data_IF_921834342931
#
_entry.id   IF_921834342931
#
_cell.length_a   1.000
_cell.length_b   1.000
_cell.length_c   1.000
_cell.angle_alpha   90.00
_cell.angle_beta   90.00
_cell.angle_gamma   90.00
#
_symmetry.space_group_name_H-M   'P 1'
#
loop_
_entity.id
_entity.type
_entity.pdbx_description
1 polymer ?
#
# COMPACT_ATOMS: atom_id res chain seq x y z
N UNK A 1 -45.68 -21.42 10.39
CA UNK A 1 -44.64 -21.71 9.77
C UNK A 1 -43.39 -21.64 10.91
N UNK A 2 -42.76 -22.82 10.96
CA UNK A 2 -41.85 -22.84 12.38
C UNK A 2 -40.78 -22.12 12.19
N UNK A 3 -40.41 -21.41 13.45
CA UNK A 3 -39.72 -20.57 13.97
C UNK A 3 -38.32 -22.04 14.92
N UNK A 4 -37.73 -21.85 14.31
CA UNK A 4 -36.87 -22.89 15.06
C UNK A 4 -35.63 -21.88 15.67
N UNK A 5 -35.77 -21.68 17.31
CA UNK A 5 -35.23 -21.41 18.12
C UNK A 5 -33.69 -21.75 17.70
N UNK A 6 -32.51 -21.67 17.64
CA UNK A 6 -31.65 -22.23 17.63
C UNK A 6 -31.36 -21.64 18.96
N UNK A 7 -31.27 -22.30 20.51
CA UNK A 7 -31.65 -21.83 21.90
C UNK A 7 -30.71 -23.14 22.28
N UNK A 8 -28.88 -22.99 22.40
CA UNK A 8 -28.17 -24.49 22.52
C UNK A 8 -26.66 -23.68 22.61
N UNK A 9 -26.16 -24.53 22.97
CA UNK A 9 -24.63 -24.48 23.41
C UNK A 9 -24.02 -23.95 22.00
N UNK A 10 -24.54 -24.30 20.77
CA UNK A 10 -23.33 -23.85 20.00
C UNK A 10 -23.64 -22.49 19.49
N UNK A 11 -23.91 -21.48 19.97
CA UNK A 11 -24.40 -20.49 20.21
C UNK A 11 -22.75 -19.88 20.88
N UNK A 12 -22.69 -20.72 22.30
CA UNK A 12 -21.71 -20.70 22.71
C UNK A 12 -20.72 -21.38 22.58
N UNK A 13 -20.52 -22.27 21.98
CA UNK A 13 -19.27 -22.57 21.03
C UNK A 13 -18.76 -21.65 19.82
N UNK A 14 -19.43 -21.20 19.09
CA UNK A 14 -19.50 -20.12 18.07
C UNK A 14 -18.74 -18.96 18.71
N UNK A 15 -19.61 -18.70 19.80
CA UNK A 15 -18.73 -17.65 20.29
C UNK A 15 -17.45 -17.77 20.90
N UNK A 16 -17.16 -19.17 21.93
CA UNK A 16 -16.03 -19.40 22.41
C UNK A 16 -15.23 -19.67 20.81
N UNK A 17 -15.44 -20.23 20.07
CA UNK A 17 -14.59 -20.29 18.59
C UNK A 17 -13.97 -18.83 18.39
N UNK A 18 -14.70 -18.06 18.66
CA UNK A 18 -14.53 -16.61 17.65
C UNK A 18 -13.86 -16.21 18.67
N UNK A 19 -13.99 -16.31 20.15
CA UNK A 19 -12.88 -15.71 21.20
C UNK A 19 -11.53 -16.22 21.38
N UNK A 20 -11.62 -17.31 21.06
CA UNK A 20 -10.25 -18.89 20.81
C UNK A 20 -9.13 -17.93 19.07
N UNK A 21 -10.15 -18.02 18.33
CA UNK A 21 -9.45 -17.34 17.02
C UNK A 21 -9.02 -15.70 17.25
N UNK A 22 -9.86 -15.22 17.96
CA UNK A 22 -9.73 -13.67 18.43
C UNK A 22 -7.86 -13.49 19.33
N UNK A 23 -7.76 -14.26 20.20
CA UNK A 23 -6.60 -15.07 20.86
C UNK A 23 -5.95 -15.31 20.52
N UNK A 24 -5.68 -15.98 19.26
CA UNK A 24 -4.64 -16.60 18.42
C UNK A 24 -3.61 -15.44 17.49
N UNK A 25 -5.06 -14.91 16.80
CA UNK A 25 -4.22 -13.64 15.86
C UNK A 25 -3.83 -12.91 16.78
N UNK A 26 -4.30 -11.87 18.05
CA UNK A 26 -3.39 -11.36 18.60
C UNK A 26 -2.13 -11.98 18.86
N UNK A 27 -1.94 -13.32 19.78
CA UNK A 27 -0.37 -14.18 20.02
C UNK A 27 0.11 -14.30 18.62
N UNK A 28 -0.42 -14.03 17.28
CA UNK A 28 0.60 -14.30 16.38
C UNK A 28 1.07 -12.92 15.60
N UNK A 29 -0.13 -11.84 15.75
CA UNK A 29 0.83 -10.49 15.80
C UNK A 29 2.11 -10.47 16.93
N UNK A 30 1.62 -10.38 18.07
CA UNK A 30 2.43 -10.38 18.80
C UNK A 30 3.24 -10.77 18.92
N UNK A 31 3.46 -12.12 18.74
CA UNK A 31 4.39 -13.16 18.54
C UNK A 31 5.44 -12.87 17.68
N UNK A 32 4.51 -12.62 16.33
CA UNK A 32 5.87 -11.99 15.20
C UNK A 32 6.32 -10.89 15.68
N UNK A 33 5.89 -9.48 16.57
CA UNK A 33 6.51 -8.68 16.68
C UNK A 33 7.67 -8.77 17.83
N UNK A 34 7.40 -9.81 19.19
CA UNK A 34 8.19 -10.81 19.79
C UNK A 34 9.28 -11.53 18.99
N UNK A 35 8.90 -12.11 17.85
CA UNK A 35 9.79 -12.58 17.23
C UNK A 35 10.76 -12.11 16.10
N UNK A 36 10.72 -10.50 16.60
CA UNK A 36 11.55 -9.37 15.88
C UNK A 36 13.25 -10.04 16.36
N UNK A 37 13.55 -10.63 15.34
CA UNK A 37 14.91 -11.44 15.33
C UNK A 37 15.37 -11.05 14.19
N UNK A 38 16.44 -10.81 13.93
CA UNK A 38 17.41 -10.53 12.64
C UNK A 38 17.24 -11.84 11.96
N UNK A 39 16.40 -11.62 10.52
CA UNK A 39 16.54 -12.84 10.02
C UNK A 39 16.86 -12.68 8.74
N UNK A 40 17.71 -14.08 8.14
CA UNK A 40 18.44 -14.27 6.60
C UNK A 40 18.33 -13.43 6.11
N UNK A 41 16.80 -13.17 5.40
CA UNK A 41 16.51 -13.20 4.08
C UNK A 41 16.07 -11.32 4.29
N UNK A 42 16.08 -10.76 5.59
CA UNK A 42 15.63 -9.84 5.41
C UNK A 42 16.67 -8.88 5.49
N UNK A 43 18.01 -9.54 6.36
CA UNK A 43 19.56 -9.30 6.24
C UNK A 43 20.03 -8.51 5.16
N UNK A 44 19.80 -10.22 4.09
CA UNK A 44 20.39 -10.47 2.67
C UNK A 44 19.58 -8.91 1.99
N UNK A 45 18.54 -8.82 1.84
CA UNK A 45 17.67 -7.88 1.29
C UNK A 45 18.21 -6.29 2.05
N UNK A 46 18.09 -5.94 3.35
CA UNK A 46 18.82 -4.75 3.87
C UNK A 46 19.69 -4.24 3.35
N UNK A 47 21.02 -5.33 3.32
CA UNK A 47 22.10 -4.85 2.76
C UNK A 47 22.40 -5.06 1.49
N UNK A 48 21.25 -5.45 0.70
CA UNK A 48 21.38 -5.47 -0.76
C UNK A 48 20.54 -3.39 -1.03
N UNK A 49 19.61 -3.27 -0.50
CA UNK A 49 19.25 -1.60 -0.17
C UNK A 49 19.96 -1.23 0.40
N UNK A 50 21.49 -1.44 1.55
CA UNK A 50 22.34 -0.06 1.85
C UNK A 50 23.78 -0.22 0.45
N UNK A 51 23.72 -1.64 -0.37
CA UNK A 51 24.55 -1.00 -1.58
C UNK A 51 24.13 -0.44 -2.95
N UNK A 52 22.62 -0.67 -3.45
CA UNK A 52 22.10 -0.20 -3.90
C UNK A 52 21.76 1.74 -4.09
N UNK A 53 21.65 1.71 -2.56
CA UNK A 53 21.59 3.34 -2.00
C UNK A 53 22.47 3.79 -2.10
N UNK A 54 23.79 3.49 -1.90
CA UNK A 54 25.35 3.88 -1.06
C UNK A 54 25.26 4.39 -3.09
N UNK A 55 25.32 3.61 -3.65
CA UNK A 55 25.70 3.80 -5.43
C UNK A 55 24.25 4.78 -5.73
N UNK A 56 23.68 4.59 -5.81
CA UNK A 56 22.74 6.02 -5.89
C UNK A 56 22.86 7.42 -5.06
N UNK A 57 23.58 7.15 -4.26
CA UNK A 57 23.45 8.54 -3.37
C UNK A 57 24.97 9.01 -3.88
N UNK A 58 25.59 8.31 -4.32
CA UNK A 58 27.19 9.04 -4.83
C UNK A 58 26.85 8.85 -6.52
N UNK A 59 25.99 8.63 -6.97
CA UNK A 59 24.96 9.22 -8.46
C UNK A 59 24.52 10.93 -8.15
N UNK A 60 23.63 10.60 -7.13
CA UNK A 60 22.62 11.83 -7.40
C UNK A 60 23.13 12.77 -6.36
N UNK A 61 23.40 12.65 -5.51
CA UNK A 61 23.75 13.31 -4.06
C UNK A 61 22.62 13.91 -3.53
N UNK A 62 21.54 13.00 -3.10
CA UNK A 62 20.78 13.31 -2.49
C UNK A 62 20.52 14.40 -1.03
N UNK A 63 19.61 15.53 -0.96
CA UNK A 63 19.54 16.18 0.63
C UNK A 63 19.57 15.09 1.55
N UNK A 64 19.86 14.94 3.15
CA UNK A 64 20.20 14.30 3.79
C UNK A 64 19.03 13.59 4.92
N UNK A 65 17.67 14.09 4.11
CA UNK A 65 16.41 13.65 4.79
C UNK A 65 16.26 12.24 3.53
N UNK A 66 16.45 12.49 2.73
CA UNK A 66 16.10 10.85 1.92
C UNK A 66 17.26 10.03 1.69
N UNK A 67 18.67 10.64 2.41
CA UNK A 67 19.50 9.27 2.92
C UNK A 67 18.12 8.28 4.32
N UNK A 68 18.56 9.37 5.19
CA UNK A 68 17.74 8.88 6.29
C UNK A 68 16.47 7.70 6.29
N UNK A 69 15.88 8.24 4.74
CA UNK A 69 14.82 7.26 4.32
C UNK A 69 15.02 5.95 4.04
N UNK A 70 16.34 6.07 3.11
CA UNK A 70 16.84 5.02 2.85
C UNK A 70 17.54 3.94 3.95
N UNK A 71 18.47 4.60 4.50
CA UNK A 71 18.84 3.87 5.72
C UNK A 71 17.75 3.44 7.22
N UNK A 72 16.57 4.19 7.25
CA UNK A 72 15.75 3.60 7.83
C UNK A 72 14.65 2.36 7.17
N UNK A 73 14.59 2.54 5.78
CA UNK A 73 14.20 1.19 5.15
C UNK A 73 14.56 -0.23 5.07
N UNK A 74 15.97 -0.04 4.92
CA UNK A 74 17.13 -1.12 5.32
C UNK A 74 17.08 -1.55 6.39
N UNK A 75 17.20 -0.98 7.34
CA UNK A 75 17.03 -1.22 9.21
C UNK A 75 16.02 -1.75 9.30
N UNK A 76 14.50 -1.15 9.06
CA UNK A 76 13.23 -1.62 9.12
C UNK A 76 12.96 -3.01 8.17
N UNK A 77 13.66 -3.13 7.09
CA UNK A 77 13.22 -4.27 6.44
C UNK A 77 13.91 -5.27 7.04
N UNK A 78 15.48 -5.32 7.51
CA UNK A 78 15.79 -6.46 8.72
C UNK A 78 15.58 -7.09 9.54
N UNK A 79 13.92 -6.48 9.99
CA UNK A 79 13.03 -6.96 11.45
C UNK A 79 12.08 -7.54 10.81
N UNK A 80 11.72 -7.23 9.65
CA UNK A 80 10.45 -7.81 9.06
C UNK A 80 10.51 -8.93 8.35
N UNK A 81 9.69 -10.13 8.75
CA UNK A 81 10.13 -11.32 7.85
C UNK A 81 9.23 -11.84 6.87
N UNK A 82 9.76 -12.36 6.06
CA UNK A 82 9.26 -12.80 4.54
C UNK A 82 9.75 -12.29 3.59
N UNK A 83 9.88 -12.98 2.51
CA UNK A 83 10.43 -12.77 1.04
C UNK A 83 9.42 -12.11 0.51
N UNK A 84 7.78 -12.13 0.35
CA UNK A 84 6.96 -11.19 -0.18
C UNK A 84 6.97 -9.90 0.57
N UNK A 85 7.29 -9.68 1.55
CA UNK A 85 7.32 -9.10 2.82
C UNK A 85 8.31 -7.65 2.27
N UNK A 86 9.55 -8.59 1.44
CA UNK A 86 10.97 -7.61 1.32
C UNK A 86 10.61 -7.23 0.14
N UNK A 87 9.90 -7.51 -0.78
CA UNK A 87 9.08 -7.23 -1.95
C UNK A 87 8.42 -6.16 -2.41
N UNK A 88 7.53 -5.84 -1.12
CA UNK A 88 6.96 -4.83 -0.78
C UNK A 88 7.66 -3.49 -0.18
N UNK A 89 8.85 -4.22 0.53
CA UNK A 89 9.31 -2.99 0.64
C UNK A 89 10.60 -2.63 -0.02
N UNK A 90 10.69 -3.21 -1.17
CA UNK A 90 11.70 -2.55 -2.24
C UNK A 90 10.54 -1.19 -2.69
N UNK A 91 9.54 -1.13 -2.82
CA UNK A 91 8.26 -0.09 -2.97
C UNK A 91 8.32 1.15 -2.33
N UNK A 92 8.85 0.82 -1.00
CA UNK A 92 9.12 1.82 -0.17
C UNK A 92 10.30 2.65 -0.27
N UNK A 93 11.29 1.58 -0.49
CA UNK A 93 12.95 1.78 -1.47
C UNK A 93 12.97 2.56 -2.20
N UNK A 94 12.13 2.46 -3.39
CA UNK A 94 11.73 2.84 -4.78
C UNK A 94 11.20 4.31 -4.39
N UNK A 95 10.63 4.77 -3.14
CA UNK A 95 9.75 6.44 -2.98
C UNK A 95 10.61 7.24 -3.02
N UNK A 96 12.00 7.26 -2.50
CA UNK A 96 12.83 7.97 -2.49
C UNK A 96 13.82 8.30 -4.19
N UNK A 97 13.91 7.83 -5.33
CA UNK A 97 14.38 8.05 -6.52
C UNK A 97 13.41 8.26 -7.37
N UNK A 98 12.07 7.63 -7.03
CA UNK A 98 10.98 7.95 -7.63
C UNK A 98 10.29 9.85 -7.11
N UNK A 99 10.62 10.27 -5.87
CA UNK A 99 10.30 11.48 -5.10
C UNK A 99 11.55 12.71 -5.83
N UNK A 100 12.90 12.22 -6.09
CA UNK A 100 14.11 12.93 -6.54
C UNK A 100 14.22 13.07 -7.95
N UNK A 101 13.58 12.03 -8.89
CA UNK A 101 13.47 11.99 -9.96
C UNK A 101 12.43 12.72 -10.62
N UNK A 102 11.05 12.83 -9.83
CA UNK A 102 10.09 13.52 -10.36
C UNK A 102 10.31 14.73 -9.85
N UNK A 103 10.95 15.14 -8.76
CA UNK A 103 11.23 16.96 -8.41
C UNK A 103 12.14 17.37 -9.76
N UNK A 104 13.44 17.15 -9.70
CA UNK A 104 14.10 17.23 -11.17
C UNK A 104 13.67 16.93 -12.64
N UNK A 105 12.63 16.36 -12.74
CA UNK A 105 12.68 16.05 -14.09
C UNK A 105 12.62 15.50 -15.43
N UNK A 106 13.60 14.18 -14.56
CA UNK A 106 14.54 12.97 -15.22
C UNK A 106 13.22 12.02 -15.08
N UNK A 107 12.15 12.09 -15.97
CA UNK A 107 11.39 11.53 -16.29
C UNK A 107 11.80 9.95 -17.32
N UNK A 108 12.82 9.94 -17.42
CA UNK A 108 13.17 8.90 -18.39
C UNK A 108 13.65 7.77 -17.07
N UNK A 109 14.12 8.38 -16.03
CA UNK A 109 15.14 7.47 -14.96
C UNK A 109 13.55 7.37 -14.27
N UNK A 110 12.59 8.14 -14.03
CA UNK A 110 11.41 8.11 -13.01
C UNK A 110 10.59 6.82 -13.26
N UNK A 111 10.57 6.83 -15.26
CA UNK A 111 9.21 5.90 -15.95
C UNK A 111 10.53 4.32 -15.52
N UNK A 112 11.29 4.59 -15.52
CA UNK A 112 12.41 3.21 -15.40
C UNK A 112 11.76 2.67 -13.50
N UNK A 113 11.84 3.79 -12.49
CA UNK A 113 11.06 3.26 -11.27
C UNK A 113 10.45 3.07 -11.34
N UNK A 114 9.19 3.87 -11.94
CA UNK A 114 7.61 3.34 -11.81
C UNK A 114 7.33 2.08 -12.23
N UNK A 115 8.38 1.80 -13.96
CA UNK A 115 8.20 0.37 -14.39
C UNK A 115 8.79 -0.62 -13.27
N UNK A 116 9.30 -0.58 -13.05
CA UNK A 116 10.20 -1.25 -11.26
C UNK A 116 9.25 -2.09 -10.61
N UNK A 117 8.81 -0.46 -9.82
CA UNK A 117 7.64 -0.59 -9.12
C UNK A 117 6.26 -1.34 -9.33
N UNK A 118 5.86 -1.42 -10.42
CA UNK A 118 4.49 -1.50 -10.79
C UNK A 118 4.91 -3.15 -11.42
N UNK A 119 6.49 -3.75 -11.40
CA UNK A 119 6.72 -5.03 -12.12
C UNK A 119 6.77 -5.96 -10.65
N UNK A 120 7.52 -4.88 -9.59
CA UNK A 120 7.34 -5.70 -7.93
C UNK A 120 5.86 -6.01 -7.30
N UNK A 121 5.09 -5.61 -7.74
CA UNK A 121 3.48 -4.89 -7.23
C UNK A 121 2.88 -6.75 -7.88
N UNK A 122 3.07 -6.74 -9.19
CA UNK A 122 2.28 -7.81 -9.90
C UNK A 122 3.37 -9.04 -9.26
N UNK A 123 4.81 -9.35 -9.18
CA UNK A 123 5.19 -10.17 -8.35
C UNK A 123 4.68 -10.22 -7.50
N UNK A 124 4.52 -9.56 -6.26
CA UNK A 124 4.03 -9.81 -5.02
C UNK A 124 2.48 -10.84 -4.73
N UNK A 125 1.80 -10.01 -6.00
CA UNK A 125 0.23 -10.41 -6.21
C UNK A 125 0.56 -12.00 -6.39
N UNK A 126 1.67 -12.47 -7.52
CA UNK A 126 1.44 -13.56 -7.49
C UNK A 126 2.51 -14.75 -6.85
N UNK A 127 3.29 -14.83 -6.06
CA UNK A 127 3.77 -15.29 -5.39
C UNK A 127 3.28 -15.46 -3.82
N UNK A 128 2.47 -13.89 -3.42
CA UNK A 128 1.28 -14.36 -2.77
C UNK A 128 -0.34 -15.39 -2.65
N UNK A 129 -0.18 -15.64 -4.15
CA UNK A 129 -0.87 -16.77 -4.77
C UNK A 129 -0.33 -18.11 -4.66
N UNK A 130 1.01 -18.20 -5.40
CA UNK A 130 1.59 -19.85 -5.31
C UNK A 130 2.04 -20.39 -3.81
N UNK A 131 2.21 -19.38 -2.50
CA UNK A 131 2.49 -19.87 -1.60
C UNK A 131 2.12 -19.75 -0.32
N UNK A 132 0.41 -19.77 -0.90
CA UNK A 132 -0.85 -20.20 0.07
C UNK A 132 -0.77 -19.35 1.18
N UNK A 133 0.22 -18.97 1.89
CA UNK A 133 0.33 -18.08 3.11
C UNK A 133 -0.25 -16.46 2.98
N UNK A 134 -0.86 -15.94 2.73
CA UNK A 134 -0.87 -14.93 3.03
C UNK A 134 -0.81 -14.27 4.80
N UNK A 135 0.47 -13.63 4.75
CA UNK A 135 0.71 -13.24 6.50
C UNK A 135 -0.43 -11.97 6.59
N UNK A 136 -0.92 -12.11 7.94
CA UNK A 136 -1.53 -11.22 8.32
C UNK A 136 -1.20 -9.91 8.24
N UNK A 137 0.15 -9.74 8.49
CA UNK A 137 1.14 -8.67 8.54
C UNK A 137 1.30 -8.36 7.31
N UNK A 138 1.79 -8.79 6.21
CA UNK A 138 1.72 -8.46 4.41
C UNK A 138 0.72 -7.66 4.51
N UNK A 139 -0.57 -8.59 4.35
CA UNK A 139 -2.12 -7.95 3.79
C UNK A 139 -1.88 -6.04 4.43
N UNK A 140 -1.57 -6.43 5.74
CA UNK A 140 -1.90 -4.74 6.56
C UNK A 140 -0.63 -3.65 5.64
N UNK A 141 0.70 -3.92 5.41
CA UNK A 141 1.96 -3.61 4.93
C UNK A 141 1.77 -2.90 3.37
N UNK A 142 1.10 -3.81 2.86
CA UNK A 142 1.01 -3.64 1.37
C UNK A 142 0.41 -2.31 0.78
N UNK A 143 -0.81 -1.77 1.40
CA UNK A 143 -1.28 -0.60 0.81
C UNK A 143 -0.39 0.80 1.56
N UNK A 144 -0.03 0.11 2.87
CA UNK A 144 1.17 1.72 3.29
C UNK A 144 2.35 1.74 1.76
N UNK A 145 3.02 0.61 2.06
CA UNK A 145 4.10 1.11 1.09
C UNK A 145 3.67 1.40 -0.33
N UNK A 146 2.42 0.71 -0.94
CA UNK A 146 1.65 1.56 -2.12
C UNK A 146 1.50 3.11 -1.90
N UNK A 147 0.77 3.39 -0.78
CA UNK A 147 0.47 4.87 -0.32
C UNK A 147 1.57 5.46 -0.19
N UNK A 148 3.10 5.11 0.65
CA UNK A 148 4.43 5.46 0.26
C UNK A 148 4.65 5.83 -1.37
N UNK A 149 5.48 4.80 -1.66
CA UNK A 149 5.40 4.88 -3.34
C UNK A 149 4.93 6.33 -3.77
N UNK A 150 3.55 6.32 -4.04
CA UNK A 150 2.46 6.60 -4.86
C UNK A 150 2.73 8.04 -4.32
N UNK A 151 2.33 7.78 -3.24
CA UNK A 151 2.40 9.72 -2.36
C UNK A 151 4.04 10.31 -2.80
N UNK A 152 5.00 9.54 -3.00
CA UNK A 152 6.08 10.40 -2.72
C UNK A 152 6.20 10.34 -4.34
N UNK A 153 5.75 9.64 -5.40
CA UNK A 153 5.92 9.95 -6.76
C UNK A 153 5.21 11.27 -7.33
N UNK A 154 4.06 11.60 -6.46
CA UNK A 154 2.77 12.70 -6.78
C UNK A 154 2.97 13.66 -6.04
N UNK A 155 3.84 13.68 -4.71
CA UNK A 155 4.36 14.64 -4.04
C UNK A 155 5.29 15.72 -4.89
N UNK A 156 6.11 14.77 -5.69
CA UNK A 156 7.64 15.18 -6.56
C UNK A 156 7.04 15.37 -7.99
N UNK A 157 6.41 15.29 -8.55
CA UNK A 157 5.81 15.69 -9.84
C UNK A 157 5.01 17.10 -9.13
N UNK A 158 4.66 17.04 -8.08
CA UNK A 158 3.41 18.29 -8.23
C UNK A 158 4.76 19.51 -7.62
N UNK A 159 5.47 19.01 -6.60
CA UNK A 159 6.65 19.78 -6.40
C UNK A 159 7.43 20.77 -7.88
N UNK A 160 7.69 19.39 -8.59
CA UNK A 160 8.40 19.99 -9.64
C UNK A 160 7.29 20.58 -11.16
N UNK A 161 6.23 20.75 -10.59
CA UNK A 161 5.33 21.91 -11.13
C UNK A 161 4.46 20.75 -12.36
N UNK A 162 4.89 19.57 -12.89
CA UNK A 162 4.32 18.92 -13.41
C UNK A 162 3.21 17.93 -13.82
N UNK A 163 2.20 18.37 -12.34
CA UNK A 163 1.19 17.61 -11.71
C UNK A 163 0.39 18.85 -11.39
N UNK A 164 -1.03 19.11 -11.16
CA UNK A 164 -1.50 20.13 -9.90
C UNK A 164 -1.43 19.24 -8.96
N UNK A 165 -0.92 20.29 -7.66
CA UNK A 165 -1.05 20.15 -6.32
C UNK A 165 -2.26 19.36 -5.95
N UNK A 166 -3.92 19.78 -6.36
CA UNK A 166 -4.76 19.00 -5.81
C UNK A 166 -4.59 18.25 -6.19
N UNK A 167 -4.77 17.50 -7.37
CA UNK A 167 -4.54 16.03 -7.87
C UNK A 167 -3.43 15.22 -7.33
N UNK A 168 -2.08 15.89 -7.04
CA UNK A 168 -1.84 14.70 -5.77
C UNK A 168 -2.40 14.48 -4.60
N UNK A 169 -2.63 15.63 -4.29
CA UNK A 169 -3.31 15.56 -2.87
C UNK A 169 -5.27 14.34 -2.82
N UNK A 170 -5.35 14.82 -3.89
CA UNK A 170 -6.44 13.44 -4.37
C UNK A 170 -5.76 12.09 -4.16
N UNK A 171 -5.08 11.97 -4.78
CA UNK A 171 -4.17 10.72 -4.51
C UNK A 171 -3.48 10.45 -3.67
N UNK A 172 -2.79 11.14 -2.88
CA UNK A 172 -2.56 10.57 -1.61
C UNK A 172 -3.68 10.37 -0.57
N UNK A 173 -5.16 11.33 -0.61
CA UNK A 173 -6.23 10.85 0.15
C UNK A 173 -6.28 9.49 -0.26
N UNK A 174 -6.46 9.04 -1.82
CA UNK A 174 -6.86 7.48 -1.99
C UNK A 174 -6.32 6.25 -0.98
N UNK A 175 -4.92 6.78 -0.91
CA UNK A 175 -4.35 5.65 -0.24
C UNK A 175 -4.34 5.88 1.58
N UNK A 176 -4.56 7.23 1.78
CA UNK A 176 -4.22 7.58 2.73
C UNK A 176 -5.64 7.36 3.84
N UNK A 177 -6.80 7.34 3.82
CA UNK A 177 -8.29 7.42 4.51
C UNK A 177 -8.36 5.54 4.40
N UNK A 178 -8.38 5.07 3.04
CA UNK A 178 -7.90 3.22 3.99
C UNK A 178 -7.48 3.30 4.85
N UNK A 179 -6.79 3.29 4.74
CA UNK A 179 -5.20 2.99 5.95
C UNK A 179 -5.82 3.39 7.27
N UNK A 180 -6.06 4.77 7.14
CA UNK A 180 -6.65 5.36 8.66
C UNK A 180 -8.10 4.57 9.01
N UNK A 181 -8.98 4.42 8.20
CA UNK A 181 -10.35 4.17 8.51
C UNK A 181 -10.01 2.55 9.21
N UNK A 182 -9.04 1.70 8.37
CA UNK A 182 -8.71 0.39 9.10
C UNK A 182 -8.04 0.79 10.19
N UNK A 183 -6.97 1.59 10.47
CA UNK A 183 -6.41 1.30 11.56
C UNK A 183 -7.19 2.35 13.23
N UNK A 184 -8.19 3.06 12.67
CA UNK A 184 -9.19 3.51 13.42
C UNK A 184 -10.00 2.25 13.92
N UNK A 185 -10.11 1.40 13.11
CA UNK A 185 -11.99 0.45 13.31
C UNK A 185 -10.59 -0.81 14.28
N UNK A 186 -9.84 -0.86 13.62
CA UNK A 186 -8.62 -1.99 14.59
C UNK A 186 -8.57 -1.32 16.39
N UNK A 187 -8.13 -0.27 16.55
CA UNK A 187 -8.12 0.33 17.25
C UNK A 187 -9.31 0.38 18.21
N UNK A 188 -10.47 0.52 18.12
CA UNK A 188 -11.57 0.35 18.38
C UNK A 188 -12.03 -1.00 18.64
N UNK A 189 -11.29 -2.17 18.59
CA UNK A 189 -11.58 -3.26 18.62
C UNK A 189 -12.51 -4.07 17.21
N UNK A 190 -12.76 -3.01 16.81
CA UNK A 190 -13.40 -3.81 15.66
C UNK A 190 -12.59 -4.53 14.85
N UNK A 191 -12.77 -5.87 13.61
CA UNK A 191 -12.07 -6.51 12.86
C UNK A 191 -12.59 -5.97 11.59
N UNK A 192 -11.86 -4.95 10.64
CA UNK A 192 -12.32 -4.97 9.40
C UNK A 192 -11.91 -6.14 8.55
N UNK A 193 -12.73 -6.92 8.04
CA UNK A 193 -12.61 -7.82 7.31
C UNK A 193 -12.49 -6.66 5.91
N UNK A 194 -10.63 -6.11 5.80
CA UNK A 194 -10.24 -5.64 5.10
C UNK A 194 -10.71 -6.43 3.65
N UNK A 195 -12.33 -6.40 3.33
CA UNK A 195 -12.27 -7.01 1.47
C UNK A 195 -11.53 -6.36 0.55
N UNK A 196 -10.46 -6.91 -0.03
CA UNK A 196 -10.40 -6.07 -1.47
C UNK A 196 -11.76 -5.52 -2.29
N UNK A 197 -12.05 -4.55 -2.19
CA UNK A 197 -12.46 -3.95 -3.48
C UNK A 197 -12.69 -3.89 -4.47
N UNK A 198 -13.42 -4.53 -5.62
CA UNK A 198 -13.20 -4.10 -6.81
C UNK A 198 -12.95 -2.87 -7.24
N UNK A 199 -14.19 -2.06 -6.31
CA UNK A 199 -13.80 -0.66 -7.17
C UNK A 199 -12.42 0.19 -6.61
N UNK A 200 -11.59 -0.20 -5.43
CA UNK A 200 -10.48 0.23 -4.94
C UNK A 200 -9.48 -0.53 -5.52
N UNK A 201 -9.29 -1.47 -6.30
CA UNK A 201 -8.55 -2.09 -7.18
C UNK A 201 -8.15 -1.63 -8.35
N UNK A 202 -9.36 -1.28 -9.34
CA UNK A 202 -9.84 -0.74 -10.60
C UNK A 202 -9.58 0.83 -10.38
N UNK A 203 -9.44 1.74 -8.91
CA UNK A 203 -9.13 2.87 -8.55
C UNK A 203 -7.45 3.41 -8.70
N UNK A 204 -6.93 1.83 -7.63
CA UNK A 204 -5.28 1.87 -8.16
C UNK A 204 -4.69 1.35 -9.33
N UNK A 205 -5.32 0.84 -9.91
CA UNK A 205 -4.48 0.57 -11.50
C UNK A 205 -4.61 1.91 -12.46
N UNK A 206 -5.88 2.41 -12.54
CA UNK A 206 -6.10 3.34 -12.90
C UNK A 206 -5.48 4.70 -12.85
N UNK A 207 -4.98 5.17 -11.35
CA UNK A 207 -3.77 6.06 -11.06
C UNK A 207 -2.35 5.39 -11.77
N UNK A 208 -2.47 4.35 -11.07
CA UNK A 208 -0.60 3.58 -11.59
C UNK A 208 -0.89 3.92 -13.47
N UNK A 209 -1.87 3.57 -14.45
CA UNK A 209 -1.82 3.72 -15.49
C UNK A 209 -2.04 4.98 -15.90
N UNK A 210 -2.59 5.90 -15.54
CA UNK A 210 -2.74 7.55 -15.70
C UNK A 210 -0.79 8.14 -15.30
N UNK A 211 -0.76 8.03 -14.01
CA UNK A 211 0.49 8.98 -13.49
C UNK A 211 1.64 7.95 -14.26
N UNK A 212 1.81 6.98 -14.19
CA UNK A 212 3.12 6.08 -14.60
C UNK A 212 2.92 6.42 -15.87
N UNK A 213 1.88 6.25 -16.78
CA UNK A 213 2.03 6.73 -18.48
C UNK A 213 2.15 8.52 -18.52
N UNK A 214 1.94 9.49 -17.71
CA UNK A 214 3.28 10.81 -18.27
C UNK A 214 3.78 10.77 -17.59
N UNK A 215 4.75 9.37 -17.24
CA UNK A 215 6.18 9.72 -17.04
C UNK A 215 6.53 9.39 -17.59
N UNK A 216 6.21 8.19 -18.19
CA UNK A 216 6.31 6.97 -19.57
C UNK A 216 6.63 8.44 -20.62
N UNK A 217 5.58 8.68 -20.97
CA UNK A 217 5.39 9.77 -21.98
C UNK A 217 6.29 10.89 -22.05
N UNK A 218 6.23 11.31 -21.06
CA UNK A 218 7.56 12.69 -20.60
C UNK A 218 8.81 12.33 -20.80
N UNK A 219 9.13 10.79 -20.33
CA UNK A 219 10.55 9.72 -20.50
C UNK A 219 10.44 9.79 -22.17
N UNK A 220 9.86 9.80 -22.68
CA UNK A 220 9.95 9.14 -24.30
C UNK A 220 10.48 10.28 -24.86
N UNK A 221 9.95 11.88 -24.30
CA UNK A 221 9.84 13.11 -25.11
C UNK A 221 8.69 13.31 -25.15
N UNK A 222 7.82 12.43 -25.64
CA UNK A 222 6.58 12.75 -25.93
C UNK A 222 5.13 13.46 -25.03
N UNK A 223 4.34 14.16 -25.82
CA UNK A 223 3.71 14.76 -25.25
C UNK A 223 2.60 14.09 -24.66
N UNK A 224 2.19 14.49 -22.75
CA UNK A 224 1.46 13.71 -22.03
C UNK A 224 0.29 14.45 -21.38
N UNK A 225 0.06 15.79 -22.26
CA UNK A 225 -0.77 16.38 -21.68
C UNK A 225 -2.37 15.87 -21.93
N UNK A 226 -2.53 14.85 -23.20
CA UNK A 226 -4.18 14.24 -22.98
C UNK A 226 -4.02 13.40 -22.05
N UNK A 227 -2.87 12.30 -21.64
CA UNK A 227 -3.15 11.55 -20.33
C UNK A 227 -3.42 12.38 -18.73
N UNK A 228 -2.84 13.43 -18.90
CA UNK A 228 -2.86 14.38 -17.55
C UNK A 228 -4.24 14.81 -17.37
N UNK A 229 -4.92 15.93 -18.74
CA UNK A 229 -6.14 15.92 -18.68
C UNK A 229 -7.12 14.50 -18.13
N UNK A 230 -7.07 13.43 -18.73
CA UNK A 230 -7.65 12.11 -18.21
C UNK A 230 -7.39 12.04 -16.87
N UNK A 231 -6.29 12.20 -15.94
CA UNK A 231 -5.91 12.31 -14.67
C UNK A 231 -6.45 13.03 -13.74
N UNK A 232 -6.75 14.01 -14.14
CA UNK A 232 -7.75 15.37 -13.92
C UNK A 232 -8.64 15.10 -13.19
N UNK A 233 -9.64 14.54 -14.58
CA UNK A 233 -11.06 14.07 -14.37
C UNK A 233 -10.77 12.45 -14.09
N UNK A 234 -10.43 11.35 -14.63
CA UNK A 234 -10.43 10.07 -14.14
C UNK A 234 -10.21 9.58 -12.14
N UNK A 235 -9.24 10.40 -12.23
CA UNK A 235 -8.42 10.07 -11.22
C UNK A 235 -9.81 10.38 -9.76
N UNK A 236 -10.38 11.83 -10.33
CA UNK A 236 -11.14 12.10 -8.70
C UNK A 236 -12.47 11.27 -8.64
N UNK A 237 -12.53 11.09 -9.90
CA UNK A 237 -14.09 10.61 -9.73
C UNK A 237 -13.74 9.11 -9.10
N UNK A 238 -12.84 8.30 -9.88
CA UNK A 238 -12.64 6.75 -9.63
C UNK A 238 -12.49 7.10 -7.68
N UNK A 239 -11.84 7.53 -7.46
CA UNK A 239 -11.00 8.01 -6.21
C UNK A 239 -12.50 7.98 -4.86
N UNK A 240 -13.98 9.16 -5.54
CA UNK A 240 -14.72 9.37 -5.20
C UNK A 240 -16.06 8.08 -4.86
N UNK A 241 -16.01 7.29 -6.23
CA UNK A 241 -16.35 6.43 -6.58
C UNK A 241 -16.03 5.56 -5.36
N UNK A 242 -14.79 5.05 -5.06
CA UNK A 242 -14.35 3.98 -4.13
C UNK A 242 -14.73 4.41 -3.38
N UNK A 243 -15.39 5.90 -2.49
CA UNK A 243 -15.09 5.92 -1.12
C UNK A 243 -16.99 6.42 -0.98
N UNK A 244 -17.52 6.27 -1.96
CA UNK A 244 -18.89 6.01 -1.71
C UNK A 244 -19.56 4.34 -1.81
N UNK A 245 -18.94 3.73 -2.42
CA UNK A 245 -18.83 2.57 -2.25
C UNK A 245 -18.76 1.41 -1.01
N UNK A 246 -17.41 2.40 -0.19
CA UNK A 246 -17.25 1.96 0.78
C UNK A 246 -18.02 2.82 1.69
N UNK A 247 -18.48 3.62 1.96
CA UNK A 247 -19.29 3.98 2.84
C UNK A 247 -20.79 3.44 2.90
N UNK A 248 -21.11 2.89 1.52
CA UNK A 248 -22.79 2.43 1.25
C UNK A 248 -21.99 1.10 1.96
N UNK A 249 -21.36 0.68 1.71
CA UNK A 249 -20.64 -0.88 2.73
C UNK A 249 -20.59 -0.77 4.34
N UNK A 250 -20.51 0.02 4.80
CA UNK A 250 -20.20 0.61 5.80
C UNK A 250 -21.53 0.73 6.98
N UNK A 251 -22.44 1.47 5.94
CA UNK A 251 -23.79 1.74 6.40
C UNK A 251 -24.49 0.74 6.53
N UNK A 252 -24.05 -0.37 5.28
CA UNK A 252 -25.38 -1.99 5.40
C UNK A 252 -24.79 -2.40 6.65
N UNK A 253 -23.37 -2.42 7.66
CA UNK A 253 -23.17 -3.46 8.43
C UNK A 253 -23.92 -2.79 9.90
N UNK A 254 -24.08 -1.56 9.67
CA UNK A 254 -24.63 -0.69 10.96
C UNK A 254 -25.70 -0.59 10.73
N UNK A 255 -26.92 -0.91 9.98
CA UNK A 255 -28.11 -0.99 9.80
C UNK A 255 -28.50 -2.67 10.38
N UNK A 256 -27.81 -3.62 9.84
CA UNK A 256 -27.71 -4.69 10.15
C UNK A 256 -27.53 -5.62 12.02
N UNK A 257 -26.84 -4.37 12.77
CA UNK A 257 -26.33 -5.14 13.65
C UNK A 257 -27.06 -3.96 15.22
N UNK A 258 -28.10 -3.04 14.37
CA UNK A 258 -28.90 -2.66 15.71
C UNK A 258 -30.49 -3.43 15.19
N UNK A 259 -30.53 -4.18 14.39
CA UNK A 259 -31.92 -5.03 13.92
C UNK A 259 -31.53 -6.43 14.49
N UNK A 260 -30.55 -6.45 15.13
CA UNK A 260 -30.16 -8.09 16.11
C UNK A 260 -30.20 -8.17 17.54
#
# INVERSE_FOLDING_TARGET
>A
MRRESVSGPEAVHAARAFAFAGADADRDVLATLVAMRLQRSGVIAGLAYLVVGLAWIWITQPPLYLIAWLFLVAVAGSYIPGEANQVSLARAYLAVPALAYAITGRFALLAVVVAVAGLTDLVDGTVARRFGRPSQFGGALDPVVDGVFMGALCVGLAVGGYIPLWLALVVIARYLLPALAGGLLIASGRRPELRHTLTGQISTVLILVLIGGVCLFRGLNQDASGLLNAAEVVIPIATLATYVHLAFALRRRVGVAEAG
#
